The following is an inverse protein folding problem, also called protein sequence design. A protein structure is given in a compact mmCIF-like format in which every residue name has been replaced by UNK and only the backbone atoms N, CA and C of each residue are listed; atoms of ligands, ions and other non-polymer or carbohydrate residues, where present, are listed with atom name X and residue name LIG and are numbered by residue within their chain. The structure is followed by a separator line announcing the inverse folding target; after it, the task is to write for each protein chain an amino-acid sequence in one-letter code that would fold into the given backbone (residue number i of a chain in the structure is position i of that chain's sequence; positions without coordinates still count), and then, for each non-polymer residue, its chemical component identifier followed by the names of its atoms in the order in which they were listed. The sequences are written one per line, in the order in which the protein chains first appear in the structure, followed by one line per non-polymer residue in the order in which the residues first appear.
data_IF_756695334118
#
_entry.id   IF_756695334118
#
_cell.length_a   1.000
_cell.length_b   1.000
_cell.length_c   1.000
_cell.angle_alpha   90.00
_cell.angle_beta   90.00
_cell.angle_gamma   90.00
#
_symmetry.space_group_name_H-M   'P 1'
#
loop_
_entity.id
_entity.type
_entity.pdbx_description
1 polymer ?
#
# COMPACT_ATOMS: atom_id res chain seq x y z
N UNK A 1 7.31 1.41 -14.58
CA UNK A 1 6.48 1.15 -14.31
C UNK A 1 6.97 2.70 -13.30
N UNK A 2 6.14 3.87 -12.98
CA UNK A 2 6.61 4.82 -12.66
C UNK A 2 6.01 5.54 -11.28
N UNK A 3 7.40 5.16 -9.95
CA UNK A 3 6.53 5.45 -8.73
C UNK A 3 6.35 6.80 -8.48
N UNK A 4 5.37 6.53 -7.26
CA UNK A 4 4.78 7.93 -6.55
C UNK A 4 5.82 8.78 -6.19
N UNK A 5 6.92 8.31 -6.10
CA UNK A 5 8.09 9.16 -4.91
C UNK A 5 8.96 9.62 -6.23
N UNK A 6 8.84 9.92 -7.71
CA UNK A 6 9.67 10.39 -8.66
C UNK A 6 8.67 11.16 -9.28
N UNK A 7 7.15 11.38 -8.82
CA UNK A 7 6.16 12.05 -9.76
C UNK A 7 6.47 13.79 -9.25
N UNK A 8 5.87 14.30 -10.67
CA UNK A 8 6.21 15.87 -10.69
C UNK A 8 5.00 16.48 -10.88
N UNK A 9 4.54 17.75 -10.89
CA UNK A 9 3.71 18.38 -10.97
C UNK A 9 3.76 18.88 -12.64
N UNK A 10 2.63 18.79 -12.81
CA UNK A 10 2.36 19.10 -14.41
C UNK A 10 2.48 17.72 -15.59
N UNK A 11 3.26 16.42 -15.12
CA UNK A 11 3.13 15.26 -15.82
C UNK A 11 1.88 15.00 -16.23
N UNK A 12 1.46 14.14 -17.61
CA UNK A 12 0.59 13.30 -17.40
C UNK A 12 0.72 12.19 -17.63
N UNK A 13 0.30 10.91 -16.55
CA UNK A 13 1.03 9.45 -16.65
C UNK A 13 -0.85 8.65 -17.42
N UNK A 14 0.16 7.34 -17.10
CA UNK A 14 -0.70 6.58 -17.22
C UNK A 14 0.26 4.93 -16.46
N UNK A 15 -0.82 4.38 -15.42
CA UNK A 15 0.37 3.91 -14.73
C UNK A 15 -1.08 2.97 -13.93
N UNK A 16 -0.56 1.77 -13.60
CA UNK A 16 -1.14 1.05 -12.58
C UNK A 16 -0.84 1.40 -11.61
N UNK A 17 -1.63 1.21 -10.14
CA UNK A 17 -1.66 1.77 -8.83
C UNK A 17 -2.59 0.69 -8.12
N UNK A 18 -2.27 0.30 -6.91
CA UNK A 18 -3.65 0.04 -6.10
C UNK A 18 -4.18 0.70 -5.45
N UNK A 19 -5.30 0.77 -5.69
CA UNK A 19 -6.41 1.72 -4.99
C UNK A 19 -6.94 1.34 -3.65
N UNK A 20 -5.93 1.88 -2.72
CA UNK A 20 -5.71 1.83 -1.33
C UNK A 20 -7.60 2.09 -0.68
N UNK A 21 -7.87 2.72 -0.97
CA UNK A 21 -8.87 3.51 -0.50
C UNK A 21 -9.83 4.43 -1.44
N UNK A 22 -11.29 4.49 -1.39
CA UNK A 22 -12.15 5.09 -2.28
C UNK A 22 -13.26 5.44 -1.20
N UNK A 23 -13.27 6.57 -1.89
CA UNK A 23 -14.79 7.72 -0.94
C UNK A 23 -15.64 8.18 -1.73
N UNK A 24 -16.44 8.07 -2.22
CA UNK A 24 -17.38 9.19 -3.30
C UNK A 24 -18.28 10.08 -2.18
N UNK A 25 -18.12 11.19 -2.88
CA UNK A 25 -18.92 12.41 -2.36
C UNK A 25 -19.50 13.45 -3.26
N UNK A 26 -20.17 14.32 -3.40
CA UNK A 26 -20.81 15.28 -3.86
C UNK A 26 -20.29 16.42 -3.74
N UNK A 27 -19.86 17.17 -4.60
CA UNK A 27 -19.83 18.90 -5.05
C UNK A 27 -21.01 19.90 -4.92
N UNK A 28 -20.39 20.86 -4.24
CA UNK A 28 -21.28 22.29 -3.84
C UNK A 28 -22.35 22.00 -5.07
N UNK A 29 -21.93 21.83 -5.74
CA UNK A 29 -23.21 21.71 -7.06
C UNK A 29 -23.96 20.42 -7.70
N UNK A 30 -23.73 19.31 -6.33
CA UNK A 30 -24.81 18.07 -6.35
C UNK A 30 -24.07 17.38 -7.35
N UNK A 31 -22.58 17.34 -7.83
CA UNK A 31 -21.67 16.54 -8.78
C UNK A 31 -21.14 15.21 -8.20
N UNK A 32 -21.42 14.15 -8.30
CA UNK A 32 -20.73 13.11 -7.78
C UNK A 32 -19.07 13.35 -8.40
N UNK A 33 -17.93 13.12 -7.62
CA UNK A 33 -16.95 12.73 -7.51
C UNK A 33 -16.74 11.65 -6.60
N UNK A 34 -15.34 10.74 -6.81
CA UNK A 34 -14.41 9.55 -6.52
C UNK A 34 -13.26 10.38 -5.88
N UNK A 35 -12.88 10.12 -4.30
CA UNK A 35 -11.85 10.45 -3.91
C UNK A 35 -10.93 9.29 -3.43
N UNK A 36 -9.76 8.97 -4.42
CA UNK A 36 -8.85 7.81 -4.41
C UNK A 36 -7.87 7.76 -3.73
N UNK A 37 -7.36 7.26 -2.84
CA UNK A 37 -6.08 6.67 -2.50
C UNK A 37 -5.54 5.40 -3.24
N UNK A 38 -4.32 5.93 -3.69
CA UNK A 38 -3.50 5.53 -4.72
C UNK A 38 -2.29 5.13 -4.16
N UNK A 39 -1.50 3.68 -4.06
CA UNK A 39 -0.71 3.08 -3.47
C UNK A 39 0.50 2.29 -4.30
N UNK A 40 1.86 2.69 -3.98
CA UNK A 40 2.89 1.89 -4.99
C UNK A 40 3.67 1.66 -3.52
N UNK A 41 5.07 0.75 -3.94
CA UNK A 41 5.91 0.70 -2.66
C UNK A 41 6.24 1.67 -2.09
N UNK A 42 6.67 2.96 -2.84
CA UNK A 42 7.39 4.21 -2.53
C UNK A 42 6.27 5.28 -1.87
N UNK A 43 5.11 5.27 -1.83
CA UNK A 43 4.19 5.85 -0.61
C UNK A 43 2.82 6.09 -1.52
N UNK A 44 1.74 6.97 -1.12
CA UNK A 44 0.48 7.47 -1.45
C UNK A 44 0.43 8.57 -2.50
N UNK A 45 -0.80 8.17 -3.10
CA UNK A 45 -0.84 9.44 -3.92
C UNK A 45 -2.62 10.01 -3.74
N UNK A 46 -2.97 11.07 -3.74
CA UNK A 46 -4.30 10.97 -3.70
C UNK A 46 -4.94 11.53 -5.05
N UNK A 47 -6.15 10.87 -5.50
CA UNK A 47 -6.29 10.65 -7.01
C UNK A 47 -7.94 11.49 -6.91
N UNK A 48 -8.44 12.24 -7.80
CA UNK A 48 -9.25 12.88 -7.93
C UNK A 48 -10.14 12.18 -9.27
N UNK A 49 -11.80 11.80 -9.04
CA UNK A 49 -12.18 11.17 -10.48
C UNK A 49 -13.01 12.04 -10.20
N UNK A 50 -13.71 13.33 -11.11
CA UNK A 50 -14.91 14.19 -11.30
C UNK A 50 -15.57 13.79 -11.93
N UNK A 51 -16.18 13.01 -12.76
CA UNK A 51 -17.39 11.95 -12.77
C UNK A 51 -17.24 10.96 -13.14
N UNK A 52 -17.25 10.21 -12.01
CA UNK A 52 -17.21 8.64 -11.75
C UNK A 52 -18.26 7.54 -12.63
N UNK A 53 -19.33 8.63 -13.45
CA UNK A 53 -20.13 7.78 -14.32
C UNK A 53 -19.77 8.36 -16.02
N UNK A 54 -18.27 8.94 -16.09
CA UNK A 54 -18.15 9.10 -17.63
C UNK A 54 -17.41 7.95 -18.19
N UNK A 55 -17.78 7.95 -19.42
CA UNK A 55 -17.13 7.03 -20.50
C UNK A 55 -15.66 7.12 -20.28
N UNK A 56 -15.08 5.97 -20.25
CA UNK A 56 -13.64 5.77 -19.63
C UNK A 56 -13.47 5.19 -18.14
N UNK A 57 -14.33 5.82 -17.41
CA UNK A 57 -14.17 4.92 -16.01
C UNK A 57 -14.77 3.56 -15.76
N UNK A 58 -14.18 2.73 -15.67
CA UNK A 58 -14.85 1.36 -15.51
C UNK A 58 -14.98 0.85 -13.97
N UNK A 59 -15.82 0.61 -13.68
CA UNK A 59 -16.40 0.23 -12.51
C UNK A 59 -15.51 -0.86 -11.54
N UNK A 60 -14.44 -0.40 -10.49
CA UNK A 60 -13.51 -0.42 -9.98
C UNK A 60 -13.85 -0.48 -8.43
N UNK A 61 -13.33 -0.95 -7.33
CA UNK A 61 -13.09 -0.92 -5.59
C UNK A 61 -11.93 -0.81 -5.04
N UNK A 62 -11.84 -0.99 -3.68
CA UNK A 62 -11.13 -1.06 -2.58
C UNK A 62 -9.94 -2.25 -2.77
N UNK A 63 -8.67 -2.12 -2.95
CA UNK A 63 -7.80 -3.22 -3.20
C UNK A 63 -7.80 -4.03 -4.74
N UNK A 64 -8.21 -2.97 -5.60
CA UNK A 64 -8.02 -3.16 -7.05
C UNK A 64 -6.56 -2.31 -7.55
N UNK A 65 -6.06 -3.60 -8.32
CA UNK A 65 -5.35 -2.83 -9.24
C UNK A 65 -5.94 -2.31 -10.28
N UNK A 66 -5.81 -0.33 -10.19
CA UNK A 66 -6.21 0.07 -11.20
C UNK A 66 -5.18 0.33 -12.48
N UNK A 67 -5.47 0.52 -13.36
CA UNK A 67 -4.54 1.37 -14.50
C UNK A 67 -5.31 2.66 -14.69
N UNK A 68 -4.49 3.96 -14.32
CA UNK A 68 -5.06 5.45 -14.25
C UNK A 68 -4.51 6.15 -15.25
N UNK A 69 -5.32 6.99 -15.91
CA UNK A 69 -4.40 7.95 -16.59
C UNK A 69 -4.91 9.08 -16.58
N UNK A 70 -4.18 10.07 -16.10
CA UNK A 70 -4.47 11.51 -15.77
C UNK A 70 -3.35 12.29 -15.32
N UNK A 71 -3.65 13.63 -14.89
CA UNK A 71 -2.71 14.55 -14.31
C UNK A 71 -2.29 15.04 -13.11
N UNK A 72 -0.92 14.88 -12.90
CA UNK A 72 -0.34 15.59 -11.94
C UNK A 72 -0.72 17.31 -11.71
N UNK A 73 -0.96 17.12 -10.36
CA UNK A 73 -1.28 18.98 -9.90
C UNK A 73 -0.68 19.09 -8.82
N UNK A 74 -0.92 20.40 -7.85
CA UNK A 74 -0.52 20.96 -6.76
C UNK A 74 -1.16 21.08 -6.06
N UNK A 75 -1.87 20.91 -5.08
CA UNK A 75 -3.25 21.38 -4.53
C UNK A 75 -2.69 21.58 -2.73
N UNK A 76 -2.72 22.43 -2.67
CA UNK A 76 -2.45 23.07 -1.29
C UNK A 76 -0.93 22.55 -0.88
N UNK A 77 0.33 22.49 -1.98
CA UNK A 77 1.01 22.05 -1.29
C UNK A 77 1.69 20.43 -1.33
N UNK A 78 0.28 19.75 -2.13
CA UNK A 78 0.10 18.51 -1.94
C UNK A 78 0.42 17.92 -3.16
N UNK A 79 0.82 16.76 -4.35
CA UNK A 79 0.45 16.17 -5.45
C UNK A 79 -0.23 15.40 -5.26
N UNK A 80 -1.23 15.54 -6.30
CA UNK A 80 -2.36 14.94 -6.34
C UNK A 80 -3.22 14.54 -8.09
N UNK A 81 -3.47 13.78 -8.37
CA UNK A 81 -3.78 13.02 -9.65
C UNK A 81 -4.92 13.49 -9.64
N UNK A 82 -5.55 14.57 -11.13
CA UNK A 82 -6.74 14.47 -11.58
C UNK A 82 -7.01 13.29 -12.67
N UNK A 83 -7.82 12.37 -12.27
CA UNK A 83 -7.93 11.28 -13.17
C UNK A 83 -8.93 11.56 -14.42
N UNK A 84 -8.66 11.04 -15.23
CA UNK A 84 -9.91 10.78 -16.34
C UNK A 84 -9.80 9.68 -16.95
N UNK A 85 -9.38 8.63 -16.84
CA UNK A 85 -9.88 7.06 -17.29
C UNK A 85 -9.65 6.08 -16.22
N UNK A 86 -9.99 5.19 -16.10
CA UNK A 86 -9.96 4.08 -14.63
C UNK A 86 -10.02 3.01 -15.46
N UNK A 87 -9.42 1.95 -15.80
CA UNK A 87 -9.68 0.28 -15.99
C UNK A 87 -8.95 -0.82 -14.54
N UNK A 88 -9.60 -1.58 -14.24
CA UNK A 88 -9.29 -2.51 -13.86
C UNK A 88 -7.93 -3.09 -14.34
N UNK A 89 -6.84 -3.29 -14.20
CA UNK A 89 -5.51 -4.09 -14.03
C UNK A 89 -6.24 -5.36 -14.15
N UNK A 90 -5.49 -6.30 -15.38
CA UNK A 90 -5.49 -7.93 -15.35
C UNK A 90 -3.95 -8.48 -14.84
N UNK A 91 -4.38 -9.73 -14.33
CA UNK A 91 -3.27 -10.39 -13.68
C UNK A 91 -2.20 -10.38 -15.09
N UNK A 92 -1.05 -10.10 -14.38
CA UNK A 92 0.30 -10.03 -15.43
C UNK A 92 0.36 -8.83 -16.15
N UNK A 93 -0.23 -7.68 -15.87
CA UNK A 93 -0.01 -6.48 -15.99
C UNK A 93 0.53 -5.38 -15.14
N UNK A 94 0.55 -6.27 -14.11
CA UNK A 94 1.53 -5.25 -12.72
C UNK A 94 2.33 -6.56 -11.80
N UNK A 95 3.13 -6.71 -11.17
CA UNK A 95 3.43 -7.13 -10.14
C UNK A 95 2.79 -6.65 -8.52
N UNK A 96 2.51 -7.47 -7.60
CA UNK A 96 2.27 -7.22 -6.45
C UNK A 96 2.86 -6.72 -5.57
N UNK A 97 4.19 -7.21 -5.62
CA UNK A 97 5.44 -6.44 -4.95
C UNK A 97 6.33 -4.84 -4.91
N UNK A 98 5.05 -4.64 -6.04
CA UNK A 98 5.29 -3.24 -6.56
C UNK A 98 4.60 -2.13 -5.50
N UNK A 99 3.79 -2.70 -4.85
CA UNK A 99 2.52 -2.01 -4.34
C UNK A 99 2.51 -2.12 -2.90
N UNK A 100 3.47 -2.89 -2.79
CA UNK A 100 3.42 -3.48 -0.64
C UNK A 100 4.71 -2.38 -0.69
N UNK A 101 4.22 -1.47 0.73
CA UNK A 101 5.20 -1.21 1.52
C UNK A 101 6.37 -1.66 1.81
N UNK A 102 7.72 -2.14 1.43
CA UNK A 102 8.68 -2.26 1.68
C UNK A 102 9.43 -1.75 2.63
N UNK A 103 9.81 -2.28 3.86
CA UNK A 103 10.07 -1.67 4.97
C UNK A 103 11.92 -1.35 4.70
N UNK A 104 12.85 -0.63 5.11
CA UNK A 104 14.08 -0.78 4.89
C UNK A 104 14.67 -1.68 5.70
N UNK A 105 14.42 -2.51 6.23
CA UNK A 105 14.92 -3.35 7.48
C UNK A 105 14.35 -4.60 6.98
N UNK A 106 15.16 -5.79 6.95
CA UNK A 106 14.75 -6.97 6.29
C UNK A 106 14.12 -7.83 7.95
N UNK A 107 13.56 -8.63 7.20
CA UNK A 107 12.28 -9.23 8.43
C UNK A 107 13.05 -9.53 9.13
N UNK A 108 14.72 -10.34 9.14
CA UNK A 108 15.67 -11.35 9.73
C UNK A 108 16.11 -9.74 11.08
N UNK A 109 16.66 -8.89 10.29
CA UNK A 109 16.94 -7.81 11.33
C UNK A 109 16.34 -7.26 12.27
N UNK A 110 14.65 -6.89 11.37
CA UNK A 110 13.78 -7.22 12.81
C UNK A 110 13.22 -8.02 13.79
N UNK A 111 13.45 -9.03 13.13
CA UNK A 111 13.56 -10.74 14.40
C UNK A 111 14.84 -10.35 15.26
N UNK A 112 16.00 -10.52 14.81
CA UNK A 112 17.20 -10.10 15.57
C UNK A 112 16.87 -9.05 17.06
N UNK A 113 16.09 -7.50 16.20
CA UNK A 113 15.96 -6.54 17.21
C UNK A 113 14.87 -6.89 18.28
N UNK A 114 14.19 -7.97 17.67
CA UNK A 114 12.86 -8.16 18.53
C UNK A 114 13.36 -9.04 19.63
N UNK A 115 13.96 -9.80 19.51
CA UNK A 115 14.53 -11.08 20.31
C UNK A 115 16.01 -9.83 21.04
N UNK A 116 16.44 -9.30 20.75
CA UNK A 116 17.11 -8.43 21.56
C UNK A 116 16.57 -7.85 22.61
N UNK A 117 15.97 -7.07 22.04
CA UNK A 117 14.61 -6.05 23.14
C UNK A 117 14.11 -7.12 24.42
N UNK A 118 13.36 -8.48 24.36
CA UNK A 118 12.92 -9.58 24.83
C UNK A 118 14.10 -9.85 25.71
N UNK A 119 15.23 -9.77 25.22
CA UNK A 119 16.48 -10.59 26.12
C UNK A 119 16.89 -9.62 27.43
N UNK A 120 16.99 -8.50 26.97
CA UNK A 120 17.15 -6.98 27.62
C UNK A 120 16.38 -6.71 29.04
N UNK A 121 14.78 -7.38 28.33
CA UNK A 121 13.71 -7.23 29.12
C UNK A 121 13.88 -8.72 30.00
N UNK A 122 14.59 -9.85 29.98
CA UNK A 122 14.80 -10.32 31.19
C UNK A 122 15.94 -10.46 31.57
N UNK A 123 16.63 -9.54 31.98
CA UNK A 123 17.61 -9.37 32.60
C UNK A 123 17.53 -8.37 33.75
N UNK A 124 16.43 -7.07 33.53
CA UNK A 124 15.80 -6.20 33.96
C UNK A 124 15.10 -6.23 34.78
N UNK A 125 13.68 -7.31 34.67
CA UNK A 125 13.25 -7.97 35.66
C UNK A 125 12.38 -9.29 36.05
N UNK A 126 12.74 -9.28 37.11
CA UNK A 126 12.43 -10.34 37.97
C UNK A 126 10.91 -11.08 37.71
N UNK A 127 10.52 -11.24 36.40
CA UNK A 127 9.28 -11.60 36.18
C UNK A 127 8.85 -13.16 35.16
N UNK A 128 8.13 -13.44 36.40
CA UNK A 128 8.03 -14.85 36.15
C UNK A 128 7.74 -15.79 34.56
N UNK A 129 8.00 -16.85 34.38
CA UNK A 129 8.60 -17.69 33.25
C UNK A 129 7.43 -17.66 32.14
N UNK A 130 6.39 -17.57 32.47
CA UNK A 130 5.48 -18.41 31.67
C UNK A 130 5.07 -17.24 30.07
N UNK A 131 4.55 -15.72 30.78
CA UNK A 131 4.85 -14.95 29.60
C UNK A 131 6.14 -14.73 28.33
N UNK A 132 7.21 -14.62 28.65
CA UNK A 132 8.48 -15.20 28.07
C UNK A 132 8.51 -16.24 27.27
N UNK A 133 8.20 -17.21 27.44
CA UNK A 133 8.03 -18.38 27.08
C UNK A 133 6.73 -18.38 25.76
N UNK A 134 5.60 -18.10 26.18
CA UNK A 134 4.74 -17.79 25.30
C UNK A 134 4.90 -16.65 23.85
N UNK A 135 5.54 -15.89 24.67
CA UNK A 135 6.13 -14.73 23.55
C UNK A 135 7.18 -15.55 22.33
N UNK A 136 8.18 -15.90 23.06
CA UNK A 136 9.28 -16.79 22.11
C UNK A 136 8.31 -17.46 21.24
N UNK A 137 7.72 -18.79 21.62
CA UNK A 137 6.60 -19.86 20.99
C UNK A 137 5.79 -18.93 19.67
N UNK A 138 5.23 -17.67 19.81
CA UNK A 138 4.64 -17.21 18.84
C UNK A 138 5.75 -16.42 17.85
N UNK A 139 6.52 -16.00 18.19
CA UNK A 139 8.03 -15.41 17.47
C UNK A 139 7.85 -16.55 16.51
N UNK A 140 8.89 -17.41 17.00
CA UNK A 140 9.19 -18.75 16.53
C UNK A 140 8.14 -19.38 15.43
N UNK A 141 7.07 -19.35 15.91
CA UNK A 141 5.66 -19.74 15.30
C UNK A 141 5.21 -18.61 13.97
N UNK A 142 5.52 -17.37 13.62
CA UNK A 142 5.23 -16.59 12.84
C UNK A 142 6.51 -16.63 12.04
N UNK A 143 7.62 -17.23 12.50
CA UNK A 143 8.83 -16.95 11.31
C UNK A 143 8.69 -18.35 10.50
N UNK A 144 7.85 -19.31 11.19
CA UNK A 144 7.65 -20.42 10.47
C UNK A 144 6.73 -20.36 9.25
N UNK A 145 5.72 -19.53 9.63
CA UNK A 145 4.82 -19.26 8.40
C UNK A 145 5.29 -18.25 7.66
N UNK A 146 5.75 -17.51 7.89
CA UNK A 146 6.49 -16.43 6.85
C UNK A 146 7.29 -17.00 6.26
N UNK A 147 7.89 -18.26 6.68
CA UNK A 147 8.86 -19.09 6.02
C UNK A 147 8.03 -19.93 4.58
N UNK A 148 7.59 -20.85 5.36
CA UNK A 148 6.05 -21.50 4.35
C UNK A 148 5.49 -20.61 3.15
N UNK A 149 4.86 -19.22 3.48
CA UNK A 149 4.88 -18.23 2.58
C UNK A 149 5.72 -17.71 1.66
N UNK A 150 6.55 -17.78 2.04
CA UNK A 150 7.83 -17.31 0.92
C UNK A 150 8.11 -18.58 0.20
N UNK A 151 7.96 -19.98 0.42
CA UNK A 151 8.52 -21.33 -0.15
C UNK A 151 7.09 -21.50 -1.04
N UNK A 152 6.03 -21.06 -0.98
CA UNK A 152 4.98 -21.84 -1.57
C UNK A 152 4.69 -20.48 -2.62
N UNK A 153 5.26 -19.44 -2.77
CA UNK A 153 5.49 -18.26 -3.84
C UNK A 153 6.58 -18.97 -5.30
N UNK A 154 7.07 -19.83 -4.84
CA UNK A 154 8.37 -20.18 -5.39
C UNK A 154 8.14 -21.52 -6.30
N UNK A 155 7.09 -21.85 -6.22
CA UNK A 155 6.99 -23.82 -6.72
C UNK A 155 5.64 -22.93 -7.77
#
# INVERSE_FOLDING_TARGET
MRYISGLCEGETIRNVYLCKGKRSAETRNGKPYDNLILQDKTGTLDGKVWDPNSQGIADYDEKDFIEVFGDIINYNGNLQMNIRQIRVAQEGEYNPADYMPTTEKSVDSMYEELVAYIDHFHTDHNMTDQLSFICIIIIRKCRQLFYFSNVMENC
#
